data_IF_564896710928
#
_entry.id   IF_564896710928
#
_cell.length_a   1.000
_cell.length_b   1.000
_cell.length_c   1.000
_cell.angle_alpha   90.00
_cell.angle_beta   90.00
_cell.angle_gamma   90.00
#
_symmetry.space_group_name_H-M   'P 1'
#
loop_
_entity.id
_entity.type
_entity.pdbx_description
1 polymer ?
#
# COMPACT_ATOMS: atom_id res chain seq x y z
N UNK A 1 30.68 -20.02 13.02
CA UNK A 1 31.90 -19.43 12.03
C UNK A 1 31.67 -18.38 11.37
N UNK A 2 32.57 -17.46 12.49
CA UNK A 2 32.44 -16.39 11.87
C UNK A 2 33.58 -16.02 10.77
N UNK A 3 33.14 -15.67 9.77
CA UNK A 3 33.99 -15.26 8.23
C UNK A 3 35.42 -14.28 8.64
N UNK A 4 36.45 -14.23 8.16
CA UNK A 4 37.67 -13.75 8.65
C UNK A 4 37.73 -12.39 7.56
N UNK A 5 37.01 -11.97 7.03
CA UNK A 5 37.03 -10.81 6.15
C UNK A 5 36.41 -9.73 6.40
N UNK A 6 37.46 -9.34 7.10
CA UNK A 6 36.95 -7.37 7.30
C UNK A 6 36.98 -7.23 8.94
N UNK A 7 37.48 -6.28 9.57
CA UNK A 7 36.95 -5.52 10.51
C UNK A 7 36.40 -3.94 10.18
N UNK A 8 35.63 -3.57 10.24
CA UNK A 8 34.63 -2.74 10.07
C UNK A 8 34.83 -1.61 11.39
N UNK A 9 35.19 -0.27 10.83
CA UNK A 9 34.78 0.74 11.77
C UNK A 9 36.50 1.30 12.23
N UNK A 10 35.98 2.37 13.37
CA UNK A 10 37.54 2.97 13.75
C UNK A 10 37.22 2.82 15.67
N UNK A 11 36.51 2.76 15.84
CA UNK A 11 35.99 2.38 17.17
C UNK A 11 36.27 1.57 17.96
N UNK A 12 37.72 1.64 18.93
CA UNK A 12 38.26 0.60 19.61
C UNK A 12 37.59 -0.02 20.61
N UNK A 13 36.26 0.30 21.19
CA UNK A 13 35.47 -0.41 22.11
C UNK A 13 34.51 -1.55 21.23
N UNK A 14 33.96 -1.48 19.63
CA UNK A 14 33.43 -2.10 18.77
C UNK A 14 33.88 -2.68 17.92
N UNK A 15 33.76 -3.78 17.64
CA UNK A 15 34.24 -4.90 16.34
C UNK A 15 33.33 -4.78 15.36
N UNK A 16 32.80 -4.35 14.31
CA UNK A 16 31.65 -4.91 13.21
C UNK A 16 32.21 -5.96 12.66
N UNK A 17 31.40 -7.35 12.73
CA UNK A 17 31.90 -8.62 11.97
C UNK A 17 30.08 -8.83 10.74
N UNK A 18 30.91 -9.15 9.63
CA UNK A 18 29.58 -9.51 8.61
C UNK A 18 29.31 -11.41 9.05
N UNK A 19 28.07 -11.34 9.31
CA UNK A 19 27.35 -12.49 9.54
C UNK A 19 26.35 -12.85 8.12
N UNK A 20 26.35 -13.95 7.88
CA UNK A 20 25.98 -14.69 7.03
C UNK A 20 24.75 -16.08 7.18
N UNK A 21 23.47 -15.86 7.04
CA UNK A 21 22.92 -16.94 8.25
C UNK A 21 22.58 -17.14 8.95
N UNK A 22 21.80 -17.28 9.76
CA UNK A 22 21.46 -17.69 11.32
C UNK A 22 21.99 -16.81 12.46
N UNK A 23 22.29 -15.53 11.91
CA UNK A 23 22.67 -14.54 12.27
C UNK A 23 22.33 -14.89 14.31
N UNK A 24 20.76 -14.94 14.35
CA UNK A 24 20.31 -14.52 15.67
C UNK A 24 20.88 -15.68 16.38
N UNK A 25 21.69 -16.87 15.85
CA UNK A 25 21.99 -18.26 16.77
C UNK A 25 23.79 -17.90 17.23
N UNK A 26 24.09 -16.56 16.87
CA UNK A 26 25.65 -16.24 17.35
C UNK A 26 26.01 -16.07 18.79
N UNK A 27 24.68 -15.05 19.07
CA UNK A 27 25.19 -14.82 20.70
C UNK A 27 24.81 -16.00 21.64
N UNK A 28 25.54 -15.98 22.91
CA UNK A 28 26.13 -14.85 23.32
C UNK A 28 27.69 -15.54 22.46
N UNK A 29 28.28 -17.02 22.51
CA UNK A 29 29.26 -17.39 22.20
C UNK A 29 30.05 -16.89 20.91
N UNK A 30 29.94 -16.41 19.77
CA UNK A 30 30.32 -15.97 18.83
C UNK A 30 29.99 -14.08 18.40
N UNK A 31 28.91 -13.26 19.17
CA UNK A 31 28.83 -12.01 19.32
C UNK A 31 27.97 -11.12 20.35
N UNK A 32 28.84 -10.36 20.99
CA UNK A 32 27.76 -9.99 22.17
C UNK A 32 26.52 -9.51 21.58
N UNK A 33 26.34 -9.04 20.23
CA UNK A 33 24.95 -8.02 20.21
C UNK A 33 25.25 -8.54 18.56
N UNK A 34 23.90 -8.18 17.59
CA UNK A 34 23.58 -8.38 16.34
C UNK A 34 22.85 -7.01 15.83
N UNK A 35 22.76 -7.46 14.20
CA UNK A 35 21.92 -6.47 13.46
C UNK A 35 21.82 -7.19 12.84
N UNK A 36 20.26 -7.30 12.85
CA UNK A 36 19.77 -7.91 11.96
C UNK A 36 18.20 -7.46 11.10
N UNK A 37 17.56 -7.73 10.16
CA UNK A 37 16.26 -7.44 9.27
C UNK A 37 15.45 -8.33 10.26
N UNK A 38 14.11 -7.46 10.72
CA UNK A 38 13.18 -8.19 11.36
C UNK A 38 12.04 -7.58 11.31
N UNK A 39 10.79 -7.82 10.86
CA UNK A 39 9.36 -6.85 10.49
C UNK A 39 9.25 -7.12 11.90
N UNK A 40 8.58 -8.37 12.56
CA UNK A 40 7.73 -8.28 13.86
C UNK A 40 8.28 -8.89 14.82
N UNK A 41 9.78 -9.10 14.76
CA UNK A 41 10.64 -9.59 16.42
C UNK A 41 10.20 -10.59 16.29
N UNK A 42 9.19 -12.05 15.90
CA UNK A 42 9.32 -13.10 16.74
C UNK A 42 10.30 -14.17 16.20
N UNK A 43 11.45 -13.33 15.07
CA UNK A 43 12.61 -14.64 15.17
C UNK A 43 13.49 -14.52 16.36
N UNK A 44 13.80 -12.82 15.89
CA UNK A 44 14.84 -12.68 17.57
C UNK A 44 14.38 -13.42 19.21
N UNK A 45 12.92 -12.85 19.37
CA UNK A 45 12.59 -13.72 20.25
C UNK A 45 12.41 -15.13 20.76
N UNK A 46 12.45 -15.82 19.63
CA UNK A 46 12.43 -17.19 19.55
C UNK A 46 13.78 -17.43 19.57
N UNK A 47 14.58 -16.93 19.43
CA UNK A 47 16.26 -17.30 20.29
C UNK A 47 16.70 -16.43 21.25
N UNK A 48 15.77 -16.39 22.12
CA UNK A 48 15.96 -15.49 23.30
C UNK A 48 16.60 -13.91 23.56
N UNK A 49 16.75 -13.23 22.15
CA UNK A 49 17.10 -12.13 22.01
C UNK A 49 15.91 -10.83 22.03
N UNK A 50 16.40 -9.63 22.24
CA UNK A 50 15.36 -8.51 22.50
C UNK A 50 15.90 -7.74 21.42
N UNK A 51 15.00 -6.80 20.75
CA UNK A 51 15.57 -5.15 19.62
C UNK A 51 15.40 -4.67 20.73
N UNK A 52 17.03 -4.02 20.54
CA UNK A 52 17.10 -2.87 21.70
C UNK A 52 17.25 -1.85 21.08
N UNK A 53 17.15 -1.28 19.94
CA UNK A 53 16.73 -0.29 19.38
C UNK A 53 16.86 -0.54 17.74
N UNK A 54 16.62 0.77 16.61
CA UNK A 54 16.32 0.42 15.43
C UNK A 54 17.29 1.87 14.92
N UNK A 55 18.16 0.46 14.02
CA UNK A 55 19.35 1.27 12.81
C UNK A 55 18.85 2.30 11.54
N UNK A 56 17.41 1.51 10.87
CA UNK A 56 16.97 2.07 9.82
C UNK A 56 15.58 1.18 9.54
N UNK A 57 14.84 1.98 9.44
CA UNK A 57 13.59 1.52 8.53
C UNK A 57 13.83 1.24 7.11
N UNK A 58 13.58 -0.10 6.30
CA UNK A 58 13.53 -0.39 5.16
C UNK A 58 12.35 -0.50 4.81
N UNK A 59 12.34 -0.53 3.43
CA UNK A 59 10.68 -0.32 2.59
C UNK A 59 11.50 -0.43 0.85
N UNK A 60 10.10 -1.20 0.35
CA UNK A 60 10.49 -0.96 -1.04
C UNK A 60 10.35 -0.01 -1.35
N UNK A 61 11.56 0.41 -2.36
CA UNK A 61 11.25 1.55 -3.19
C UNK A 61 11.49 1.27 -4.79
N UNK A 62 11.30 2.23 -5.64
CA UNK A 62 11.39 2.23 -7.04
C UNK A 62 12.55 3.06 -7.42
N UNK A 63 13.58 2.72 -7.80
CA UNK A 63 15.24 3.37 -7.81
C UNK A 63 15.44 4.06 -9.50
N UNK A 64 15.90 5.07 -9.53
CA UNK A 64 15.68 5.10 -10.92
C UNK A 64 16.97 5.81 -11.08
N UNK A 65 18.31 5.80 -12.47
CA UNK A 65 19.37 6.28 -12.29
C UNK A 65 19.58 8.15 -12.71
N UNK A 66 19.83 8.48 -11.90
CA UNK A 66 19.68 10.10 -12.12
C UNK A 66 19.89 10.77 -13.75
N UNK A 67 21.04 9.81 -14.34
CA UNK A 67 21.24 9.65 -15.73
C UNK A 67 20.32 9.68 -16.70
N UNK A 68 19.26 8.70 -16.45
CA UNK A 68 18.07 8.19 -17.12
C UNK A 68 17.39 9.54 -16.88
N UNK A 69 17.08 10.14 -15.88
CA UNK A 69 16.28 10.91 -16.15
C UNK A 69 16.42 12.35 -16.53
N UNK A 70 17.72 12.25 -17.14
CA UNK A 70 18.36 13.62 -18.03
C UNK A 70 17.55 13.35 -19.87
N UNK A 71 17.54 11.74 -19.97
CA UNK A 71 16.95 11.89 -20.93
C UNK A 71 15.31 11.64 -21.35
N UNK A 72 14.80 12.39 -21.98
CA UNK A 72 13.27 12.65 -22.45
C UNK A 72 12.72 11.34 -21.87
N UNK A 73 12.79 10.39 -22.84
CA UNK A 73 12.26 9.28 -23.59
C UNK A 73 12.46 8.62 -22.55
N UNK A 74 13.71 8.24 -21.86
CA UNK A 74 13.66 7.37 -20.71
C UNK A 74 12.55 7.88 -19.74
N UNK A 75 13.20 9.25 -19.05
CA UNK A 75 11.86 9.82 -17.82
C UNK A 75 10.40 9.48 -18.13
N UNK A 76 10.16 10.01 -19.60
CA UNK A 76 8.39 9.72 -19.44
C UNK A 76 7.98 8.16 -18.98
N UNK A 77 9.10 7.16 -19.57
CA UNK A 77 8.98 6.16 -19.38
C UNK A 77 8.73 5.35 -17.86
N UNK A 78 9.70 5.93 -17.19
CA UNK A 78 9.99 6.05 -16.11
C UNK A 78 8.62 6.55 -15.34
N UNK A 79 8.26 7.78 -15.63
CA UNK A 79 6.98 8.29 -14.88
C UNK A 79 5.58 7.76 -15.21
N UNK A 80 5.61 6.56 -16.53
CA UNK A 80 4.49 5.96 -16.47
C UNK A 80 4.70 4.57 -15.63
N UNK A 81 5.51 3.85 -14.91
CA UNK A 81 6.23 3.13 -14.06
C UNK A 81 5.68 3.90 -12.78
N UNK A 82 5.69 5.14 -12.25
CA UNK A 82 6.01 5.46 -11.12
C UNK A 82 4.27 5.83 -10.61
N UNK A 83 3.43 6.11 -12.14
CA UNK A 83 2.23 6.05 -12.01
C UNK A 83 1.30 5.47 -11.61
N UNK A 84 1.83 3.65 -12.49
CA UNK A 84 1.30 2.49 -12.37
C UNK A 84 1.45 1.90 -10.74
N UNK A 85 2.56 2.38 -10.29
CA UNK A 85 2.71 1.57 -9.17
C UNK A 85 1.98 2.23 -7.84
N UNK A 86 1.61 3.75 -7.94
CA UNK A 86 0.80 4.34 -7.43
C UNK A 86 -0.77 4.40 -7.27
N UNK A 87 -1.19 4.20 -8.54
CA UNK A 87 -2.37 3.66 -9.01
C UNK A 87 -2.84 2.49 -8.16
N UNK A 88 -1.78 1.51 -8.65
CA UNK A 88 -1.96 -0.12 -7.28
C UNK A 88 -1.52 0.07 -6.07
N UNK A 89 -0.97 1.30 -5.38
CA UNK A 89 -1.25 1.79 -4.03
C UNK A 89 -2.70 2.18 -3.74
N UNK A 90 -2.62 3.32 -4.24
CA UNK A 90 -4.09 3.77 -4.24
C UNK A 90 -5.12 2.81 -3.99
N UNK A 91 -5.29 1.58 -5.67
CA UNK A 91 -6.23 0.81 -5.29
C UNK A 91 -6.20 0.33 -4.89
N UNK A 92 -5.55 -0.70 -3.54
CA UNK A 92 -5.44 -0.78 -2.37
C UNK A 92 -6.25 -0.37 -1.09
N UNK A 93 -6.65 0.61 -0.88
CA UNK A 93 -7.39 1.58 -0.30
C UNK A 93 -9.00 1.36 -0.29
N UNK A 94 -9.46 0.75 -1.95
CA UNK A 94 -10.46 1.11 -2.37
C UNK A 94 -11.10 0.24 -2.66
N UNK A 95 -12.50 0.36 -2.57
CA UNK A 95 -13.56 -0.72 -3.14
C UNK A 95 -14.69 -0.25 -4.18
N UNK A 96 -14.68 -0.93 -5.47
CA UNK A 96 -15.47 -1.10 -6.11
C UNK A 96 -17.31 -1.15 -6.14
N UNK A 97 -17.85 -0.27 -5.56
CA UNK A 97 -19.68 -0.68 -5.59
C UNK A 97 -20.23 -0.75 -6.84
N UNK A 98 -21.18 -1.49 -6.51
CA UNK A 98 -22.61 -1.28 -7.02
C UNK A 98 -23.86 -1.62 -6.34
N UNK A 99 -24.45 -0.80 -6.22
CA UNK A 99 -25.85 -0.59 -5.56
C UNK A 99 -27.08 -0.70 -6.39
N UNK A 100 -27.82 -1.15 -5.54
CA UNK A 100 -29.25 -0.67 -6.64
C UNK A 100 -30.14 0.26 -5.52
N UNK A 101 -30.73 0.95 -6.27
CA UNK A 101 -31.40 2.33 -5.47
C UNK A 101 -32.89 2.38 -6.16
N UNK A 102 -34.02 3.20 -5.66
CA UNK A 102 -34.76 3.25 -5.47
C UNK A 102 -35.03 4.66 -6.29
N UNK A 103 -35.52 5.49 -7.39
CA UNK A 103 -35.04 6.85 -7.78
C UNK A 103 -35.41 7.99 -6.86
N UNK A 104 -36.68 7.25 -5.57
CA UNK A 104 -37.04 8.63 -4.69
C UNK A 104 -35.66 8.82 -3.75
N UNK A 105 -35.02 7.62 -4.06
CA UNK A 105 -34.50 7.96 -2.82
C UNK A 105 -32.43 7.92 -3.29
N UNK A 106 -32.57 8.42 -4.61
CA UNK A 106 -31.44 8.93 -5.14
C UNK A 106 -30.58 10.47 -4.42
N UNK A 107 -31.59 11.19 -4.69
CA UNK A 107 -30.65 12.47 -3.97
C UNK A 107 -29.89 12.62 -2.58
N UNK A 108 -30.95 11.86 -1.41
CA UNK A 108 -29.89 11.68 -0.38
C UNK A 108 -29.07 10.48 -0.19
N UNK A 109 -28.92 9.77 -1.40
CA UNK A 109 -27.92 8.72 -1.10
C UNK A 109 -26.78 9.67 -1.84
N UNK A 110 -26.64 10.27 -3.23
CA UNK A 110 -25.57 11.01 -4.08
C UNK A 110 -25.56 12.40 -2.68
N UNK A 111 -25.89 12.77 -1.72
CA UNK A 111 -25.32 13.46 -0.76
C UNK A 111 -24.20 12.97 0.31
N UNK A 112 -24.23 11.73 0.39
CA UNK A 112 -23.37 10.65 1.36
C UNK A 112 -22.53 10.24 0.83
N UNK A 113 -22.79 9.56 -0.82
CA UNK A 113 -21.33 8.94 -1.33
C UNK A 113 -20.53 9.81 -1.54
N UNK A 114 -19.52 9.88 -0.89
CA UNK A 114 -17.86 10.32 -1.38
C UNK A 114 -17.37 9.57 -2.99
N UNK A 115 -17.79 10.26 -4.36
CA UNK A 115 -17.62 9.60 -5.35
C UNK A 115 -16.18 10.56 -5.59
N UNK A 116 -14.91 9.61 -6.27
CA UNK A 116 -14.12 10.43 -6.59
C UNK A 116 -14.17 11.08 -7.79
N UNK A 117 -15.00 11.62 -8.25
CA UNK A 117 -16.07 12.04 -9.10
C UNK A 117 -17.24 12.55 -9.05
N UNK A 118 -18.12 11.83 -9.71
CA UNK A 118 -19.35 11.64 -10.13
C UNK A 118 -19.66 9.88 -9.72
N UNK A 119 -20.59 9.63 -9.44
CA UNK A 119 -21.16 7.92 -9.56
C UNK A 119 -21.83 7.60 -10.93
N UNK A 120 -21.49 6.58 -11.62
CA UNK A 120 -22.03 6.38 -12.86
C UNK A 120 -23.50 5.73 -12.25
N UNK A 121 -24.81 6.73 -12.88
CA UNK A 121 -25.84 5.81 -12.53
C UNK A 121 -26.93 5.51 -14.14
N UNK A 122 -27.43 4.44 -14.11
CA UNK A 122 -27.85 3.39 -15.01
C UNK A 122 -29.09 3.28 -14.50
N UNK A 123 -30.03 3.38 -15.17
CA UNK A 123 -31.59 2.60 -15.06
C UNK A 123 -31.40 1.34 -15.40
N UNK A 124 -32.40 0.92 -14.33
CA UNK A 124 -32.86 -0.99 -14.52
C UNK A 124 -33.84 -1.16 -15.19
N UNK A 125 -34.28 -1.80 -15.79
CA UNK A 125 -35.55 -2.71 -16.29
C UNK A 125 -36.53 -2.58 -15.32
N UNK A 126 -36.08 -2.23 -14.16
CA UNK A 126 -38.09 -1.81 -13.21
C UNK A 126 -37.43 0.11 -13.27
N UNK A 127 -38.54 1.04 -14.23
CA UNK A 127 -38.31 2.15 -14.15
C UNK A 127 -37.92 2.92 -12.73
N UNK A 128 -38.77 2.49 -11.59
CA UNK A 128 -38.04 2.84 -10.55
C UNK A 128 -37.09 2.79 -10.01
N UNK A 129 -36.19 1.59 -10.39
CA UNK A 129 -34.61 1.92 -9.81
C UNK A 129 -33.80 2.15 -10.89
N UNK A 130 -32.70 2.92 -10.31
CA UNK A 130 -31.29 2.84 -10.57
C UNK A 130 -29.97 2.45 -10.58
N UNK A 131 -28.93 1.30 -10.69
CA UNK A 131 -27.76 1.15 -10.45
C UNK A 131 -26.58 2.39 -10.33
N UNK A 132 -26.46 2.70 -9.54
CA UNK A 132 -25.11 3.22 -8.74
C UNK A 132 -23.72 2.39 -8.78
N UNK A 133 -23.02 2.99 -9.82
CA UNK A 133 -21.39 2.41 -9.75
C UNK A 133 -20.99 3.50 -9.47
N UNK A 134 -19.64 3.45 -8.09
CA UNK A 134 -18.60 4.19 -8.11
C UNK A 134 -17.47 3.66 -7.13
N UNK A 135 -16.31 4.10 -7.32
CA UNK A 135 -15.15 3.57 -6.10
C UNK A 135 -15.10 4.50 -4.75
N UNK A 136 -14.89 3.94 -3.85
CA UNK A 136 -15.25 4.71 -2.71
C UNK A 136 -13.79 3.59 -1.66
N UNK A 137 -13.79 4.85 -0.72
CA UNK A 137 -12.12 4.43 0.14
C UNK A 137 -12.99 3.07 1.17
N UNK A 138 -12.34 2.20 1.59
CA UNK A 138 -12.92 0.92 2.41
C UNK A 138 -13.48 1.50 3.84
N UNK A 139 -12.52 2.10 4.54
CA UNK A 139 -13.50 2.71 5.49
C UNK A 139 -14.29 3.95 5.55
N UNK A 140 -14.71 4.13 3.86
CA UNK A 140 -16.00 5.01 3.76
C UNK A 140 -17.34 4.12 3.94
N UNK A 141 -16.98 2.33 3.19
CA UNK A 141 -17.70 1.99 3.24
C UNK A 141 -18.42 1.25 3.85
N UNK A 142 -17.63 0.97 5.36
CA UNK A 142 -17.98 0.81 6.69
C UNK A 142 -18.89 1.80 7.62
N UNK A 143 -18.33 3.24 7.30
CA UNK A 143 -19.28 3.78 8.13
C UNK A 143 -20.59 4.51 7.08
N UNK A 144 -20.66 4.21 5.76
CA UNK A 144 -22.05 4.51 5.14
C UNK A 144 -22.78 3.36 5.41
N UNK A 145 -22.01 2.28 5.54
CA UNK A 145 -23.24 0.93 5.64
C UNK A 145 -24.94 1.38 6.16
N UNK A 146 -24.95 1.84 7.66
CA UNK A 146 -26.26 1.90 8.01
C UNK A 146 -27.27 2.56 7.08
N UNK A 147 -27.01 3.91 6.59
CA UNK A 147 -27.49 4.92 5.41
C UNK A 147 -27.56 3.67 3.99
N UNK A 148 -26.84 2.63 3.78
CA UNK A 148 -27.30 1.99 2.77
C UNK A 148 -28.26 0.90 2.66
N UNK A 149 -28.08 -0.19 4.02
CA UNK A 149 -29.47 -0.57 4.61
C UNK A 149 -30.78 0.37 4.54
N UNK A 150 -30.83 1.55 4.61
CA UNK A 150 -32.28 2.19 4.29
C UNK A 150 -32.42 2.69 2.81
N UNK A 151 -31.79 2.98 2.21
CA UNK A 151 -31.88 3.80 1.43
C UNK A 151 -31.65 2.83 0.10
N UNK A 152 -30.87 1.83 -0.22
CA UNK A 152 -30.54 1.26 -1.56
C UNK A 152 -30.42 -0.57 -1.02
N UNK A 153 -30.32 -1.29 -2.10
CA UNK A 153 -30.57 -2.71 -2.00
C UNK A 153 -29.53 -3.67 -3.04
N UNK A 154 -29.28 -4.58 -2.64
CA UNK A 154 -28.43 -5.38 -3.47
C UNK A 154 -26.83 -4.87 -3.70
N UNK A 155 -25.73 -4.46 -2.90
CA UNK A 155 -24.49 -4.01 -2.35
C UNK A 155 -23.18 -5.19 -3.17
N UNK A 156 -22.83 -4.95 -3.80
CA UNK A 156 -21.98 -5.67 -4.76
C UNK A 156 -20.48 -5.18 -4.72
N UNK A 157 -19.13 -5.34 -4.37
CA UNK A 157 -18.03 -4.72 -3.87
C UNK A 157 -16.56 -5.71 -4.84
N UNK A 158 -16.58 -4.96 -5.20
CA UNK A 158 -14.92 -5.37 -5.90
C UNK A 158 -13.54 -4.91 -5.24
N UNK A 159 -12.73 -5.42 -5.60
CA UNK A 159 -11.50 -4.54 -5.15
C UNK A 159 -10.59 -4.31 -6.53
N UNK A 160 -10.17 -3.17 -6.57
CA UNK A 160 -9.80 -2.50 -7.84
C UNK A 160 -8.31 -3.12 -7.86
N UNK A 161 -7.86 -3.48 -8.77
CA UNK A 161 -6.39 -3.56 -9.09
C UNK A 161 -5.46 -2.49 -9.36
N UNK A 162 -6.46 -1.64 -9.85
CA UNK A 162 -5.59 0.05 -10.30
C UNK A 162 -6.46 0.95 -10.29
N UNK A 163 -6.14 2.04 -9.80
CA UNK A 163 -6.90 3.29 -9.56
C UNK A 163 -6.32 4.47 -9.99
N UNK A 164 -6.19 4.79 -11.49
CA UNK A 164 -5.25 5.89 -11.91
C UNK A 164 -6.55 7.03 -12.16
N UNK A 165 -5.90 8.54 -11.65
CA UNK A 165 -6.45 9.56 -12.08
C UNK A 165 -5.64 9.86 -13.37
N UNK A 166 -6.20 9.79 -14.88
CA UNK A 166 -5.98 9.96 -16.14
C UNK A 166 -5.30 11.89 -16.00
N UNK A 167 -5.94 12.46 -15.71
CA UNK A 167 -5.98 13.62 -15.58
C UNK A 167 -4.38 14.22 -14.89
N UNK A 168 -4.47 13.68 -14.10
CA UNK A 168 -3.21 14.08 -13.14
C UNK A 168 -2.08 13.45 -14.00
N UNK A 169 -2.00 12.50 -15.09
CA UNK A 169 -0.63 12.08 -15.32
C UNK A 169 0.35 13.25 -16.07
N UNK A 170 -0.72 14.36 -16.37
CA UNK A 170 0.02 15.37 -17.31
C UNK A 170 0.09 15.06 -18.66
N UNK A 171 -0.79 15.89 -19.42
CA UNK A 171 -0.26 15.77 -21.56
C UNK A 171 1.53 16.42 -21.44
N UNK A 172 2.25 15.81 -21.94
CA UNK A 172 4.07 15.38 -21.91
C UNK A 172 4.24 16.28 -23.36
#
# INVERSE_FOLDING_TARGET
IITPWGRWGENKMVQVILSFGATEAKPPEEADAIIDVSETGTTLESNGLEAIDVVLESQAVLIANPYSLKDRAKAEKISDIVAIFRGVIDARSRYHIFINVRRSNLEELLKILPALKSPTISPLADPEWVAINTVIGKEVLIRIMPVLRRLAQGLVVYEPKLVIPLEDLGRG
#
